data_IF_597113792862
#
_entry.id   IF_597113792862
#
_cell.length_a   1.000
_cell.length_b   1.000
_cell.length_c   1.000
_cell.angle_alpha   90.00
_cell.angle_beta   90.00
_cell.angle_gamma   90.00
#
_symmetry.space_group_name_H-M   'P 1'
#
loop_
_entity.id
_entity.type
_entity.pdbx_description
1 polymer ?
#
# COMPACT_ATOMS: atom_id res chain seq x y z
N UNK A 1 3.39 -1.94 24.95
CA UNK A 1 2.98 -1.79 23.16
C UNK A 1 1.48 -1.09 23.54
N UNK A 2 0.63 -1.83 23.76
CA UNK A 2 -0.70 -1.44 23.75
C UNK A 2 -0.95 -0.41 24.77
N UNK A 3 -0.69 -0.49 25.74
CA UNK A 3 -0.52 0.69 27.14
C UNK A 3 0.29 1.93 26.18
N UNK A 4 1.27 1.83 25.51
CA UNK A 4 2.31 2.66 24.79
C UNK A 4 1.06 3.55 23.43
N UNK A 5 0.34 2.92 23.10
CA UNK A 5 -0.48 3.52 21.82
C UNK A 5 -1.28 4.03 22.25
N UNK A 6 -2.02 3.58 23.39
CA UNK A 6 -3.23 3.78 23.68
C UNK A 6 -2.80 5.64 25.01
N UNK A 7 -1.81 5.45 25.63
CA UNK A 7 -0.94 6.79 26.01
C UNK A 7 -0.43 7.52 25.40
N UNK A 8 -0.92 7.46 23.80
CA UNK A 8 0.22 8.54 22.52
C UNK A 8 1.75 8.28 22.79
N UNK A 9 2.21 7.67 23.73
CA UNK A 9 3.85 7.45 23.55
C UNK A 9 4.32 6.68 22.58
N UNK A 10 6.10 7.20 22.45
CA UNK A 10 6.73 5.92 21.66
C UNK A 10 7.07 5.27 22.49
N UNK A 11 7.37 3.91 21.62
CA UNK A 11 7.97 2.47 22.53
C UNK A 11 9.13 2.16 21.41
N UNK A 12 10.10 1.95 22.28
CA UNK A 12 10.93 1.11 21.38
C UNK A 12 11.15 -0.34 21.85
N UNK A 13 10.97 -1.19 21.19
CA UNK A 13 10.47 -2.99 21.65
C UNK A 13 11.85 -3.59 20.72
N UNK A 14 12.90 -4.14 21.31
CA UNK A 14 13.28 -5.38 21.38
C UNK A 14 12.97 -6.65 21.38
N UNK A 15 13.06 -7.58 20.55
CA UNK A 15 12.48 -8.53 20.81
C UNK A 15 13.04 -9.67 19.60
N UNK A 16 13.44 -11.12 20.14
CA UNK A 16 14.28 -12.18 19.41
C UNK A 16 13.35 -12.09 17.99
N UNK A 17 13.99 -13.30 16.95
CA UNK A 17 13.63 -13.47 15.84
C UNK A 17 12.77 -14.68 16.38
N UNK A 18 11.42 -14.74 15.26
CA UNK A 18 10.71 -16.08 15.65
C UNK A 18 9.44 -15.63 16.42
N UNK A 19 9.35 -14.63 17.22
CA UNK A 19 9.01 -14.67 18.82
C UNK A 19 7.74 -14.23 18.43
N UNK A 20 7.21 -13.61 17.32
CA UNK A 20 5.72 -12.85 17.01
C UNK A 20 5.57 -11.54 16.99
N UNK A 21 6.68 -10.80 16.71
CA UNK A 21 7.08 -9.38 16.80
C UNK A 21 5.63 -8.75 15.95
N UNK A 22 5.43 -9.25 14.72
CA UNK A 22 4.50 -8.87 13.68
C UNK A 22 3.39 -8.97 14.29
N UNK A 23 2.89 -10.15 15.04
CA UNK A 23 1.43 -10.49 15.32
C UNK A 23 1.03 -9.39 16.52
N UNK A 24 2.23 -9.01 17.64
CA UNK A 24 2.38 -8.79 19.09
C UNK A 24 2.07 -7.05 18.30
N UNK A 25 2.37 -6.51 17.50
CA UNK A 25 1.91 -5.18 17.19
C UNK A 25 0.62 -4.80 16.46
N UNK A 26 0.30 -6.12 15.80
CA UNK A 26 -0.81 -6.38 14.87
C UNK A 26 -2.09 -5.93 15.89
N UNK A 27 -1.66 -6.84 16.97
CA UNK A 27 -2.92 -7.40 17.95
C UNK A 27 -3.19 -5.66 18.71
N UNK A 28 -2.12 -5.39 19.23
CA UNK A 28 -1.83 -4.20 19.76
C UNK A 28 -2.85 -3.09 19.52
N UNK A 29 -2.48 -2.19 17.54
CA UNK A 29 -3.50 -1.73 17.13
C UNK A 29 -4.78 -1.93 16.76
N UNK A 30 -5.12 -3.47 16.85
CA UNK A 30 -6.49 -3.51 16.73
C UNK A 30 -7.33 -3.30 17.71
N UNK A 31 -7.09 -3.81 18.98
CA UNK A 31 -7.58 -3.69 20.34
C UNK A 31 -6.73 -2.45 20.49
N UNK A 32 -6.27 -1.09 20.17
CA UNK A 32 -6.49 -0.12 20.71
C UNK A 32 -7.20 0.69 19.80
N UNK A 33 -7.25 0.60 18.45
CA UNK A 33 -8.86 0.45 17.74
C UNK A 33 -10.39 0.51 18.17
N UNK A 34 -10.10 -0.94 19.25
CA UNK A 34 -11.87 -1.11 19.46
C UNK A 34 -11.52 -0.42 20.69
N UNK A 35 -10.56 0.02 21.49
CA UNK A 35 -10.98 0.34 23.01
C UNK A 35 -10.99 1.48 23.40
N UNK A 36 -10.69 2.67 21.89
CA UNK A 36 -10.23 4.32 21.72
C UNK A 36 -11.83 4.30 21.66
N UNK A 37 -12.52 3.53 21.30
CA UNK A 37 -14.00 4.40 21.19
C UNK A 37 -14.23 4.34 22.09
N UNK A 38 -14.51 3.31 23.16
CA UNK A 38 -15.07 3.26 24.44
C UNK A 38 -14.43 4.25 25.58
N UNK A 39 -12.98 4.81 25.03
CA UNK A 39 -12.76 5.55 25.73
C UNK A 39 -12.47 7.16 25.72
N UNK A 40 -13.80 7.19 24.78
CA UNK A 40 -14.13 8.85 24.82
C UNK A 40 -13.10 9.46 24.46
N UNK A 41 -11.55 9.02 24.06
CA UNK A 41 -10.55 10.06 23.74
C UNK A 41 -10.71 10.38 22.69
N UNK A 42 -11.20 11.34 22.44
CA UNK A 42 -11.53 12.41 21.25
C UNK A 42 -10.34 13.23 20.53
N UNK A 43 -9.09 12.31 20.76
CA UNK A 43 -8.04 12.91 20.58
C UNK A 43 -7.33 11.89 19.47
N UNK A 44 -7.42 10.96 19.17
CA UNK A 44 -6.68 9.94 18.40
C UNK A 44 -7.95 10.23 17.14
N UNK A 45 -8.10 10.38 16.14
CA UNK A 45 -8.59 10.60 14.43
C UNK A 45 -9.09 9.37 14.45
N UNK A 46 -10.38 9.12 14.78
CA UNK A 46 -11.21 7.74 15.19
C UNK A 46 -11.24 7.25 13.52
N UNK A 47 -10.27 7.26 12.29
CA UNK A 47 -10.43 7.30 11.19
C UNK A 47 -9.52 7.41 10.35
N UNK A 48 -8.18 7.62 10.88
CA UNK A 48 -6.82 6.87 10.13
C UNK A 48 -6.38 5.67 10.26
N UNK A 49 -5.78 4.46 9.28
CA UNK A 49 -5.07 3.83 8.79
C UNK A 49 -4.00 3.49 9.98
N UNK A 50 -3.64 2.05 10.42
CA UNK A 50 -2.36 2.37 11.55
C UNK A 50 -1.35 2.12 10.11
N UNK A 51 -0.50 2.68 10.49
CA UNK A 51 0.65 2.66 9.14
C UNK A 51 1.84 1.39 9.57
N UNK A 52 2.00 0.92 8.89
CA UNK A 52 3.35 -0.33 9.00
C UNK A 52 4.64 -0.18 8.28
N UNK A 53 5.97 0.46 8.75
CA UNK A 53 6.56 0.79 7.64
C UNK A 53 7.42 -0.24 8.14
N UNK A 54 8.15 -0.71 6.62
CA UNK A 54 9.15 -1.78 6.42
C UNK A 54 10.29 -1.59 5.69
N UNK A 55 11.24 -2.46 5.61
CA UNK A 55 12.64 -2.59 4.88
C UNK A 55 12.29 -3.61 3.64
N UNK A 56 11.50 -4.39 4.52
CA UNK A 56 11.39 -5.56 3.67
C UNK A 56 10.08 -5.94 2.66
N UNK A 57 10.17 -6.01 1.61
CA UNK A 57 9.20 -6.56 0.54
C UNK A 57 9.07 -7.92 1.32
N UNK A 58 9.04 -8.91 1.24
CA UNK A 58 8.70 -10.11 1.71
C UNK A 58 7.55 -9.84 2.90
N UNK A 59 8.19 -9.13 4.00
CA UNK A 59 7.14 -8.82 4.96
C UNK A 59 6.72 -7.88 4.65
N UNK A 60 6.17 -6.90 4.02
CA UNK A 60 5.11 -6.37 3.23
C UNK A 60 4.15 -7.38 2.44
N UNK A 61 4.39 -8.36 1.97
CA UNK A 61 4.04 -9.32 1.44
C UNK A 61 3.05 -10.37 2.27
N UNK A 62 4.03 -10.29 2.93
CA UNK A 62 3.72 -12.05 4.29
C UNK A 62 2.70 -11.39 5.06
N UNK A 63 2.50 -10.21 5.53
CA UNK A 63 1.59 -9.28 6.25
C UNK A 63 0.38 -9.24 5.35
N UNK A 64 0.47 -8.64 4.18
CA UNK A 64 -0.89 -8.68 3.86
C UNK A 64 -1.80 -9.77 3.40
N UNK A 65 -0.49 -10.79 2.80
CA UNK A 65 -1.49 -12.28 2.86
C UNK A 65 -1.09 -13.48 3.38
N UNK A 66 -0.66 -13.59 4.81
CA UNK A 66 -0.83 -13.82 5.95
C UNK A 66 -1.44 -13.43 6.91
N UNK A 67 -0.03 -12.99 7.42
CA UNK A 67 -0.78 -12.21 8.64
C UNK A 67 -2.07 -10.97 8.93
N UNK A 68 -2.34 -10.63 8.49
CA UNK A 68 -3.59 -9.92 8.46
C UNK A 68 -4.81 -11.13 7.93
N UNK A 69 -5.06 -11.95 7.23
CA UNK A 69 -5.86 -12.63 6.45
C UNK A 69 -5.87 -13.41 7.90
N UNK A 70 -5.35 -13.93 8.50
CA UNK A 70 -4.97 -15.17 9.36
C UNK A 70 -5.70 -14.51 10.84
N UNK A 71 -5.05 -13.11 11.23
CA UNK A 71 -5.56 -12.71 12.08
C UNK A 71 -7.03 -11.72 12.40
N UNK A 72 -7.28 -11.47 11.63
CA UNK A 72 -8.64 -11.41 10.89
C UNK A 72 -10.16 -11.79 10.90
N UNK A 73 -9.33 -13.18 10.73
CA UNK A 73 -10.29 -14.63 10.67
C UNK A 73 -10.13 -14.80 12.17
N UNK A 74 -9.55 -15.21 12.71
CA UNK A 74 -9.49 -15.53 14.34
C UNK A 74 -10.63 -14.65 15.10
N UNK A 75 -10.07 -13.31 14.99
CA UNK A 75 -10.87 -12.34 15.53
C UNK A 75 -12.63 -12.28 15.29
N UNK A 76 -12.38 -12.30 14.02
CA UNK A 76 -13.82 -12.30 13.69
C UNK A 76 -14.75 -13.37 14.15
N UNK A 77 -13.90 -14.51 14.27
CA UNK A 77 -14.68 -15.81 14.58
C UNK A 77 -14.66 -16.05 15.95
N UNK A 78 -13.93 -15.31 16.84
CA UNK A 78 -14.43 -14.85 18.17
C UNK A 78 -14.70 -13.65 18.65
N UNK A 79 -15.81 -13.10 17.61
CA UNK A 79 -16.57 -11.86 17.93
C UNK A 79 -15.97 -10.92 18.55
N UNK A 80 -14.54 -10.41 18.32
CA UNK A 80 -13.72 -9.01 18.74
C UNK A 80 -13.95 -8.30 17.92
N UNK A 81 -13.98 -8.21 16.71
CA UNK A 81 -14.39 -7.88 15.66
C UNK A 81 -15.77 -8.15 15.02
N UNK A 82 -16.60 -7.12 14.20
CA UNK A 82 -17.50 -7.49 13.85
C UNK A 82 -17.07 -7.20 12.16
N UNK A 83 -16.42 -7.02 11.33
CA UNK A 83 -15.67 -6.79 9.94
C UNK A 83 -14.42 -7.03 9.90
N UNK A 84 -14.04 -8.32 8.65
CA UNK A 84 -12.88 -8.33 8.55
C UNK A 84 -11.84 -7.58 8.34
N UNK A 85 -10.26 -7.20 8.70
CA UNK A 85 -9.28 -6.45 8.83
C UNK A 85 -9.10 -6.21 7.22
N UNK A 86 -9.04 -4.63 6.84
CA UNK A 86 -8.77 -4.60 5.45
C UNK A 86 -7.36 -3.70 5.57
N UNK A 87 -6.13 -4.56 4.59
CA UNK A 87 -5.10 -4.04 4.46
C UNK A 87 -4.55 -3.26 3.09
N UNK A 88 -3.62 -3.02 3.12
CA UNK A 88 -3.12 -2.30 1.32
C UNK A 88 -1.73 -1.70 1.50
N UNK A 89 -1.05 -2.08 0.88
CA UNK A 89 0.21 -1.65 0.10
C UNK A 89 0.25 -0.45 -0.01
N UNK A 90 1.26 0.76 0.63
CA UNK A 90 1.44 2.07 0.00
C UNK A 90 2.62 2.31 -0.75
N UNK A 91 2.70 2.58 -2.17
CA UNK A 91 4.06 2.47 -3.10
C UNK A 91 4.16 4.11 -3.50
N UNK A 92 5.24 4.42 -4.42
CA UNK A 92 5.10 5.50 -5.00
C UNK A 92 4.88 5.44 -6.23
N UNK A 93 4.62 6.66 -6.66
CA UNK A 93 4.77 7.05 -8.28
C UNK A 93 4.93 6.16 -9.47
N UNK A 94 6.41 6.00 -9.34
CA UNK A 94 7.33 5.00 -10.45
C UNK A 94 6.67 3.72 -9.82
N UNK A 95 6.00 3.08 -8.73
CA UNK A 95 5.46 1.87 -9.51
C UNK A 95 4.15 1.57 -10.12
N UNK A 96 3.79 2.95 -10.47
CA UNK A 96 2.60 2.95 -11.11
C UNK A 96 2.66 3.31 -12.51
N UNK A 97 1.76 3.11 -13.51
CA UNK A 97 1.75 2.66 -14.99
C UNK A 97 0.58 4.47 -15.11
N UNK A 98 1.58 5.54 -16.11
CA UNK A 98 0.70 6.02 -16.99
C UNK A 98 -0.02 6.15 -17.75
N UNK A 99 -1.34 5.99 -18.10
CA UNK A 99 -2.14 5.35 -19.46
C UNK A 99 -1.25 5.93 -20.42
N UNK A 100 -1.59 7.92 -20.43
CA UNK A 100 -0.96 8.77 -21.29
C UNK A 100 0.15 8.10 -21.90
N UNK A 101 1.29 8.34 -20.92
CA UNK A 101 2.65 7.34 -21.27
C UNK A 101 2.54 6.13 -21.50
N UNK A 102 1.78 5.26 -21.06
CA UNK A 102 1.94 3.48 -21.32
C UNK A 102 1.48 3.41 -23.86
N UNK A 103 0.39 5.17 -23.45
CA UNK A 103 -0.17 5.04 -25.28
C UNK A 103 1.27 5.62 -26.23
N UNK A 104 1.73 6.80 -25.59
CA UNK A 104 3.27 7.32 -25.85
C UNK A 104 4.08 6.38 -26.47
N UNK A 105 4.05 4.97 -25.41
CA UNK A 105 5.11 4.18 -25.44
C UNK A 105 4.92 3.22 -26.31
N UNK A 106 3.70 2.48 -26.48
CA UNK A 106 2.93 1.62 -27.58
C UNK A 106 2.92 1.95 -28.79
N UNK A 107 2.61 3.20 -29.22
CA UNK A 107 2.79 4.14 -30.51
C UNK A 107 4.29 3.91 -30.80
N UNK A 108 5.41 4.28 -30.40
CA UNK A 108 6.59 4.74 -30.84
C UNK A 108 7.29 3.43 -30.66
N UNK A 109 6.93 2.25 -30.13
CA UNK A 109 7.37 0.93 -30.77
C UNK A 109 6.37 0.13 -31.58
N UNK A 110 5.58 0.67 -32.09
CA UNK A 110 4.29 0.26 -33.10
C UNK A 110 5.39 -0.50 -34.30
N UNK A 111 6.38 -0.03 -34.96
CA UNK A 111 7.24 -0.60 -35.97
C UNK A 111 8.46 -1.12 -35.98
N UNK A 112 8.79 -0.64 -34.51
CA UNK A 112 10.17 -1.57 -33.98
C UNK A 112 10.29 -3.12 -33.52
N UNK A 113 11.17 -3.92 -33.97
CA UNK A 113 11.22 -4.86 -33.12
C UNK A 113 12.07 -4.69 -31.59
N UNK A 114 10.67 -5.23 -31.17
CA UNK A 114 10.97 -5.26 -29.67
C UNK A 114 11.00 -6.57 -29.52
N UNK A 115 11.25 -7.55 -27.89
CA UNK A 115 11.42 -8.33 -27.51
C UNK A 115 9.66 -8.77 -27.24
N UNK A 116 9.41 -10.07 -27.81
CA UNK A 116 8.17 -10.62 -27.70
C UNK A 116 7.42 -10.80 -26.24
N UNK A 117 8.36 -10.82 -25.09
CA UNK A 117 7.59 -11.21 -23.88
C UNK A 117 7.70 -9.76 -23.33
N UNK A 118 8.57 -9.07 -23.39
CA UNK A 118 8.76 -7.71 -22.76
C UNK A 118 7.37 -6.62 -23.73
N UNK A 119 7.25 -6.62 -25.04
CA UNK A 119 6.15 -6.56 -25.51
C UNK A 119 4.39 -6.53 -25.14
N UNK A 120 4.44 -8.16 -24.73
CA UNK A 120 3.55 -8.47 -24.03
C UNK A 120 3.54 -7.83 -22.63
N UNK A 121 4.19 -7.26 -22.24
CA UNK A 121 4.75 -7.25 -20.58
C UNK A 121 4.08 -5.68 -20.95
N UNK A 122 4.54 -4.96 -21.22
CA UNK A 122 4.25 -3.75 -21.93
C UNK A 122 2.63 -3.66 -22.21
N UNK A 123 2.30 -4.40 -23.24
CA UNK A 123 0.65 -4.44 -23.34
C UNK A 123 -0.26 -4.40 -22.20
N UNK A 124 -0.32 -5.17 -21.49
CA UNK A 124 -0.50 -5.90 -20.14
C UNK A 124 -0.86 -4.90 -19.16
N UNK A 125 0.19 -3.71 -19.23
CA UNK A 125 -0.51 -2.54 -18.43
C UNK A 125 -1.74 -2.19 -18.89
N UNK A 126 -2.12 -2.02 -19.45
CA UNK A 126 -3.65 -1.82 -20.14
C UNK A 126 -4.43 -2.19 -19.08
N UNK A 127 -4.43 -3.98 -18.82
CA UNK A 127 -5.26 -3.91 -17.66
C UNK A 127 -4.46 -4.42 -15.98
N UNK A 128 -3.32 -3.57 -15.95
CA UNK A 128 -2.44 -3.89 -14.59
C UNK A 128 -1.74 -2.52 -14.75
N UNK A 129 -2.55 -2.12 -13.84
CA UNK A 129 -1.61 -0.88 -13.07
C UNK A 129 -1.03 -0.42 -12.41
N UNK A 130 -0.46 -1.54 -11.10
CA UNK A 130 0.54 -1.81 -10.38
C UNK A 130 1.90 -2.39 -11.56
N UNK A 131 2.78 -2.01 -11.60
CA UNK A 131 4.33 -2.37 -12.81
C UNK A 131 4.36 -3.33 -11.79
N UNK A 132 4.42 -3.78 -10.74
CA UNK A 132 5.77 -4.72 -9.83
C UNK A 132 4.88 -6.37 -10.20
N UNK A 133 3.15 -5.81 -10.16
CA UNK A 133 2.93 -7.16 -10.49
C UNK A 133 3.18 -8.03 -12.18
N UNK A 134 3.87 -7.05 -12.53
CA UNK A 134 3.71 -7.28 -14.42
C UNK A 134 5.19 -7.78 -14.45
N UNK A 135 5.17 -8.84 -14.90
CA UNK A 135 6.72 -9.96 -14.71
C UNK A 135 7.60 -9.38 -16.14
N UNK A 136 8.99 -9.65 -16.48
CA UNK A 136 9.03 -8.83 -17.39
C UNK A 136 9.03 -7.84 -18.49
N UNK A 137 8.59 -7.11 -17.60
CA UNK A 137 8.69 -5.46 -18.26
C UNK A 137 9.81 -5.04 -17.51
N UNK A 138 10.65 -4.50 -18.79
CA UNK A 138 11.72 -4.02 -18.94
C UNK A 138 12.10 -2.80 -18.15
N UNK A 139 13.06 -2.67 -17.21
CA UNK A 139 13.46 -1.50 -16.83
C UNK A 139 13.77 -0.11 -17.33
N UNK A 140 13.53 0.32 -19.01
CA UNK A 140 13.40 1.17 -19.55
C UNK A 140 11.83 1.30 -19.56
N UNK A 141 11.27 0.21 -20.23
CA UNK A 141 9.69 0.61 -20.31
C UNK A 141 9.20 0.99 -18.78
N UNK A 142 9.75 0.75 -17.98
CA UNK A 142 9.12 1.45 -16.25
C UNK A 142 9.15 2.45 -16.46
N UNK A 143 10.45 2.87 -16.74
CA UNK A 143 10.54 4.52 -16.56
C UNK A 143 10.35 5.63 -17.41
N UNK A 144 9.64 4.78 -18.35
CA UNK A 144 8.97 5.82 -19.79
C UNK A 144 7.25 5.94 -19.11
N UNK A 145 6.81 4.73 -18.61
CA UNK A 145 5.79 4.88 -18.71
C UNK A 145 5.59 5.15 -17.29
N UNK A 146 5.64 5.06 -16.70
CA UNK A 146 5.24 5.36 -14.95
C UNK A 146 4.97 6.82 -15.05
N UNK A 147 3.93 6.87 -13.60
CA UNK A 147 3.20 7.98 -13.50
C UNK A 147 4.41 8.83 -13.26
N UNK A 148 4.82 10.05 -13.72
CA UNK A 148 5.41 11.20 -13.38
C UNK A 148 5.97 11.88 -11.74
N UNK A 149 6.74 12.12 -10.98
CA UNK A 149 6.53 12.52 -9.89
C UNK A 149 5.84 14.31 -9.85
N UNK A 150 5.83 14.87 -10.95
CA UNK A 150 4.71 15.82 -11.13
C UNK A 150 4.04 15.72 -12.68
N UNK A 151 2.82 15.79 -11.93
CA UNK A 151 1.70 15.51 -12.89
C UNK A 151 1.14 16.87 -13.26
N UNK A 152 0.58 17.38 -14.58
CA UNK A 152 0.67 18.80 -15.03
C UNK A 152 -0.94 18.79 -14.53
N UNK A 153 -1.17 20.02 -13.95
CA UNK A 153 -2.42 19.82 -13.52
C UNK A 153 -4.13 19.76 -14.61
N UNK A 154 -3.50 20.55 -15.74
CA UNK A 154 -4.13 19.76 -17.02
C UNK A 154 -3.99 18.57 -17.77
N UNK A 155 -3.74 17.76 -16.70
CA UNK A 155 -3.74 16.46 -17.20
C UNK A 155 -4.76 15.88 -18.02
N UNK A 156 -4.88 15.27 -19.25
CA UNK A 156 -6.03 14.87 -19.46
C UNK A 156 -6.33 13.86 -19.37
N UNK A 157 -5.71 13.20 -18.56
CA UNK A 157 -5.97 11.86 -17.92
C UNK A 157 -6.79 11.58 -16.54
N UNK A 158 -6.33 13.06 -15.87
CA UNK A 158 -6.28 13.16 -14.79
C UNK A 158 -7.66 12.64 -13.64
N UNK A 159 -8.94 12.48 -14.54
CA UNK A 159 -10.19 12.24 -13.94
C UNK A 159 -10.24 10.63 -13.95
N UNK A 160 -9.53 9.73 -15.06
CA UNK A 160 -9.61 8.55 -15.02
C UNK A 160 -8.05 7.56 -14.70
N UNK A 161 -7.49 8.93 -13.87
CA UNK A 161 -6.13 8.09 -13.82
C UNK A 161 -5.68 7.04 -12.63
N UNK A 162 -5.50 5.62 -12.80
CA UNK A 162 -5.40 4.54 -12.02
C UNK A 162 -4.75 4.79 -10.70
N UNK A 163 -3.46 5.62 -10.70
CA UNK A 163 -3.10 5.56 -9.40
C UNK A 163 -3.30 6.62 -8.77
N UNK A 164 -4.55 7.56 -8.67
CA UNK A 164 -5.33 8.69 -7.91
C UNK A 164 -5.99 7.81 -7.30
N UNK A 165 -7.02 6.91 -8.49
CA UNK A 165 -8.02 6.18 -7.96
C UNK A 165 -7.69 5.15 -7.07
N UNK A 166 -6.28 4.33 -6.82
CA UNK A 166 -5.67 4.19 -6.07
C UNK A 166 -5.50 4.51 -4.50
N UNK A 167 -4.75 5.91 -4.80
CA UNK A 167 -4.73 6.72 -3.92
C UNK A 167 -5.81 6.95 -2.88
N UNK A 168 -6.73 6.96 -3.67
CA UNK A 168 -8.28 7.20 -2.94
C UNK A 168 -8.86 6.18 -2.65
N UNK A 169 -8.89 4.57 -2.92
CA UNK A 169 -9.58 3.46 -2.40
C UNK A 169 -8.44 2.91 -1.41
N UNK A 170 -7.11 3.80 -0.64
CA UNK A 170 -6.09 3.34 0.11
C UNK A 170 -6.21 4.10 1.36
N UNK A 171 -7.10 5.34 1.29
CA UNK A 171 -7.65 6.11 2.13
C UNK A 171 -8.54 5.98 2.78
N UNK A 172 -9.60 5.00 2.17
CA UNK A 172 -11.18 4.73 2.64
C UNK A 172 -10.97 4.76 3.75
N UNK A 173 -11.81 4.78 4.60
CA UNK A 173 -12.25 4.63 6.13
C UNK A 173 -12.31 3.39 6.62
N UNK A 174 -12.53 2.36 5.64
CA UNK A 174 -12.47 0.92 6.19
C UNK A 174 -11.03 0.02 5.98
N UNK A 175 -10.36 0.99 5.28
CA UNK A 175 -8.58 0.57 5.58
C UNK A 175 -8.57 0.39 6.73
N UNK A 176 -7.73 -0.55 7.62
CA UNK A 176 -7.62 -0.95 8.92
C UNK A 176 -5.92 -0.50 9.16
N UNK A 177 -5.25 -0.65 8.09
CA UNK A 177 -3.84 -1.03 7.95
C UNK A 177 -2.99 -0.28 6.65
N UNK A 178 -2.33 0.42 6.58
CA UNK A 178 -1.57 0.68 5.40
C UNK A 178 0.20 0.14 5.29
N UNK A 179 0.83 -0.23 4.42
CA UNK A 179 1.75 -0.96 4.77
C UNK A 179 3.31 -0.04 3.74
N UNK A 180 4.14 0.21 4.11
CA UNK A 180 4.53 0.93 2.90
C UNK A 180 6.54 0.26 3.65
N UNK A 181 7.09 1.22 2.73
CA UNK A 181 8.55 1.22 3.34
C UNK A 181 9.10 2.15 3.63
N UNK A 182 9.99 2.60 4.49
CA UNK A 182 10.67 3.47 5.36
C UNK A 182 10.48 4.95 4.37
N UNK A 183 11.17 4.67 3.16
CA UNK A 183 11.31 6.37 1.80
C UNK A 183 9.82 6.64 1.60
N UNK A 184 8.81 5.36 1.57
CA UNK A 184 7.59 6.23 1.03
C UNK A 184 6.79 6.70 2.28
N UNK A 185 6.96 6.33 3.37
CA UNK A 185 6.57 6.81 4.53
C UNK A 185 7.47 8.47 4.76
N UNK A 186 8.55 8.59 4.98
CA UNK A 186 9.02 9.97 4.94
C UNK A 186 8.76 10.68 4.01
N UNK A 187 8.52 10.30 2.28
CA UNK A 187 7.90 11.34 1.07
C UNK A 187 6.65 11.65 1.76
N UNK A 188 6.15 10.91 2.42
CA UNK A 188 4.63 10.57 2.73
C UNK A 188 4.29 12.10 2.84
N UNK A 189 5.30 12.15 4.38
CA UNK A 189 4.70 12.73 5.71
C UNK A 189 5.20 13.95 5.85
N UNK A 190 6.10 14.53 3.89
CA UNK A 190 6.57 15.88 3.98
C UNK A 190 5.62 16.28 2.77
N UNK A 191 4.70 17.13 3.37
CA UNK A 191 4.01 17.85 2.41
C UNK A 191 4.49 18.60 1.34
#
# INVERSE_FOLDING_TARGET
MLDTLLGERIALCDAGVGIGKTYAYLVACVLMRKYSILMERNSLPKQHPVVVSTSSIALQKAILSEYVPFLSRVLVEQGIIQTPLRAVVRKGKEHFVCDNRLEQRIEAIRYKQKNAVQREALLSLRKHYDMDIVKDLSGFDRRLVCVPKFCPRECPGRQMCRYQRYLEESKKQDVFLQICNHNYLLADAIP
#
